data_IF_228656668918
#
_entry.id   IF_228656668918
#
_cell.length_a   1.000
_cell.length_b   1.000
_cell.length_c   1.000
_cell.angle_alpha   90.00
_cell.angle_beta   90.00
_cell.angle_gamma   90.00
#
_symmetry.space_group_name_H-M   'P 1'
#
loop_
_entity.id
_entity.type
_entity.pdbx_description
1 polymer ?
#
# COMPACT_ATOMS: atom_id res chain seq x y z
N UNK A 1 -10.19 -1.66 4.91
CA UNK A 1 -11.74 -0.22 5.62
C UNK A 1 -12.77 -0.97 6.52
N UNK A 2 -12.41 -0.42 7.55
CA UNK A 2 -14.06 -1.02 8.10
C UNK A 2 -14.81 0.24 7.95
N UNK A 3 -15.91 -0.49 8.20
CA UNK A 3 -17.47 0.31 8.34
C UNK A 3 -17.82 1.41 9.16
N UNK A 4 -18.54 2.31 9.48
CA UNK A 4 -18.85 2.90 10.24
C UNK A 4 -19.75 2.44 11.47
N UNK A 5 -20.24 1.55 10.85
CA UNK A 5 -21.81 0.46 11.84
C UNK A 5 -21.24 -0.64 11.16
N UNK A 6 -21.71 -1.73 12.22
CA UNK A 6 -22.03 -3.23 11.48
C UNK A 6 -23.82 -3.25 10.73
N UNK A 7 -23.19 -3.39 9.28
CA UNK A 7 -24.38 -3.81 8.66
C UNK A 7 -24.93 -5.33 8.17
N UNK A 8 -25.87 -5.59 7.75
CA UNK A 8 -26.34 -6.81 7.52
C UNK A 8 -26.17 -7.25 6.22
N UNK A 9 -25.85 -8.47 6.22
CA UNK A 9 -25.46 -8.96 4.41
C UNK A 9 -26.61 -9.17 3.29
N UNK A 10 -28.11 -8.85 4.20
CA UNK A 10 -28.92 -8.27 3.29
C UNK A 10 -29.02 -7.08 3.16
N UNK A 11 -28.61 -5.87 3.92
CA UNK A 11 -28.03 -4.15 3.53
C UNK A 11 -27.23 -4.27 2.46
N UNK A 12 -25.82 -5.15 2.65
CA UNK A 12 -25.05 -5.11 1.50
C UNK A 12 -25.46 -5.61 0.30
N UNK A 13 -25.59 -6.86 -0.01
CA UNK A 13 -26.56 -7.11 -1.19
C UNK A 13 -27.33 -6.12 -1.86
N UNK A 14 -27.98 -5.53 -0.67
CA UNK A 14 -28.95 -4.04 -1.91
C UNK A 14 -28.23 -3.36 -2.47
N UNK A 15 -27.12 -2.60 -1.58
CA UNK A 15 -26.40 -1.75 -1.68
C UNK A 15 -25.79 -2.20 -3.58
N UNK A 16 -25.34 -3.40 -3.33
CA UNK A 16 -24.67 -3.43 -4.63
C UNK A 16 -25.52 -4.38 -5.71
N UNK A 17 -26.78 -4.59 -5.44
CA UNK A 17 -27.67 -5.39 -6.43
C UNK A 17 -27.22 -6.54 -6.85
N UNK A 18 -27.00 -7.32 -5.58
CA UNK A 18 -26.24 -9.09 -5.78
C UNK A 18 -26.71 -9.88 -4.93
N UNK A 19 -27.15 -11.09 -5.43
CA UNK A 19 -27.72 -12.17 -4.54
C UNK A 19 -26.59 -12.52 -3.63
N UNK A 20 -27.41 -13.23 -2.85
CA UNK A 20 -26.40 -13.71 -1.61
C UNK A 20 -26.17 -14.94 -0.89
N UNK A 21 -26.01 -16.02 -0.40
CA UNK A 21 -26.16 -17.23 0.37
C UNK A 21 -25.87 -16.55 1.91
N UNK A 22 -26.37 -17.07 2.94
CA UNK A 22 -26.31 -16.97 4.18
C UNK A 22 -27.35 -16.38 4.78
N UNK A 23 -27.45 -15.91 6.30
CA UNK A 23 -28.55 -15.62 6.78
C UNK A 23 -28.66 -13.78 6.83
N UNK A 24 -29.94 -13.40 6.60
CA UNK A 24 -30.22 -12.08 6.03
C UNK A 24 -29.39 -11.33 7.64
N UNK A 25 -29.56 -11.68 8.03
CA UNK A 25 -28.47 -10.66 9.32
C UNK A 25 -26.99 -10.78 9.60
N UNK A 26 -26.98 -11.72 8.86
CA UNK A 26 -24.73 -12.25 8.90
C UNK A 26 -24.06 -10.81 9.09
N UNK A 27 -23.43 -10.97 9.79
CA UNK A 27 -22.78 -9.60 10.37
C UNK A 27 -21.76 -9.16 9.29
N UNK A 28 -21.64 -7.39 8.70
CA UNK A 28 -20.78 -7.39 7.94
C UNK A 28 -19.86 -5.81 8.37
N UNK A 29 -18.49 -5.79 9.17
CA UNK A 29 -18.10 -4.84 10.02
C UNK A 29 -17.29 -4.08 9.25
N UNK A 30 -16.64 -4.69 7.58
CA UNK A 30 -15.66 -4.28 6.98
C UNK A 30 -15.32 -4.83 5.60
N UNK A 31 -14.89 -4.27 4.49
CA UNK A 31 -14.01 -4.71 3.26
C UNK A 31 -12.34 -4.56 3.37
N UNK A 32 -12.01 -5.29 3.17
CA UNK A 32 -10.40 -5.71 2.56
C UNK A 32 -9.52 -6.57 1.80
N UNK A 33 -8.46 -6.37 1.26
CA UNK A 33 -7.82 -7.35 0.64
C UNK A 33 -7.42 -8.37 1.25
N UNK A 34 -7.39 -9.47 0.51
CA UNK A 34 -7.22 -11.12 0.64
C UNK A 34 -6.13 -11.61 2.08
N UNK A 35 -5.13 -10.48 2.13
CA UNK A 35 -3.92 -10.65 2.62
C UNK A 35 -4.36 -9.75 4.32
N UNK A 36 -5.05 -8.95 3.83
CA UNK A 36 -5.49 -8.30 5.53
C UNK A 36 -6.69 -8.32 6.29
N UNK A 37 -7.75 -9.28 5.60
CA UNK A 37 -9.00 -9.30 5.82
C UNK A 37 -9.22 -10.51 7.54
N UNK A 38 -10.22 -9.84 8.20
CA UNK A 38 -10.64 -10.68 8.79
C UNK A 38 -11.93 -10.44 9.68
N UNK A 39 -12.46 -11.25 10.43
CA UNK A 39 -13.87 -11.68 10.27
C UNK A 39 -14.62 -10.76 10.78
N UNK A 40 -15.69 -10.68 9.58
CA UNK A 40 -16.76 -9.81 9.25
C UNK A 40 -16.06 -9.30 8.21
N UNK A 41 -15.42 -8.40 7.64
CA UNK A 41 -14.98 -8.61 6.63
C UNK A 41 -15.74 -9.30 5.30
N UNK A 42 -15.61 -8.19 3.82
CA UNK A 42 -15.78 -8.65 2.94
C UNK A 42 -14.43 -9.03 2.12
N UNK A 43 -14.22 -10.06 1.22
CA UNK A 43 -13.24 -10.21 0.39
C UNK A 43 -13.81 -10.42 -1.04
N UNK A 44 -13.32 -9.64 -2.08
CA UNK A 44 -13.50 -9.65 -3.33
C UNK A 44 -12.81 -11.01 -4.16
N UNK A 45 -13.10 -12.20 -5.40
CA UNK A 45 -12.56 -13.01 -6.02
C UNK A 45 -13.50 -13.12 -6.98
N UNK A 46 -12.61 -12.78 -8.34
CA UNK A 46 -13.72 -12.79 -9.82
C UNK A 46 -12.46 -13.89 -10.35
N UNK A 47 -11.51 -14.93 -10.01
CA UNK A 47 -10.89 -15.71 -11.13
C UNK A 47 -10.63 -17.00 -9.91
N UNK A 48 -11.30 -17.96 -11.20
CA UNK A 48 -11.46 -19.38 -10.39
C UNK A 48 -10.18 -19.72 -9.44
N UNK A 49 -9.07 -19.73 -9.96
CA UNK A 49 -7.66 -20.01 -9.16
C UNK A 49 -7.67 -19.66 -7.57
N UNK A 50 -8.05 -18.86 -7.64
CA UNK A 50 -8.22 -17.91 -6.22
C UNK A 50 -9.46 -18.12 -5.68
N UNK A 51 -9.99 -18.61 -5.80
CA UNK A 51 -11.50 -19.25 -5.18
C UNK A 51 -11.23 -19.76 -3.55
N UNK A 52 -10.44 -20.57 -4.00
CA UNK A 52 -10.17 -21.35 -2.38
C UNK A 52 -9.51 -20.93 -1.45
N UNK A 53 -8.58 -19.96 -2.11
CA UNK A 53 -7.79 -19.07 -1.58
C UNK A 53 -8.67 -18.20 -0.77
N UNK A 54 -9.71 -17.37 -1.41
CA UNK A 54 -10.98 -16.71 -0.46
C UNK A 54 -11.78 -16.94 0.03
N UNK A 55 -12.28 -18.33 -0.48
CA UNK A 55 -13.60 -19.05 0.74
C UNK A 55 -12.44 -19.87 2.47
N UNK A 56 -11.34 -20.00 2.13
CA UNK A 56 -10.76 -20.51 3.47
C UNK A 56 -9.82 -19.13 3.87
N UNK A 57 -9.90 -18.00 3.54
CA UNK A 57 -9.35 -16.36 4.22
C UNK A 57 -10.18 -16.56 5.43
N UNK A 58 -9.23 -15.45 6.42
CA UNK A 58 -10.03 -15.22 7.96
C UNK A 58 -11.58 -14.10 7.39
N UNK A 59 -11.20 -13.48 5.98
CA UNK A 59 -12.82 -13.26 5.43
C UNK A 59 -14.15 -14.25 6.19
N UNK A 60 -15.15 -13.12 6.20
CA UNK A 60 -16.52 -14.65 6.72
C UNK A 60 -17.49 -13.56 5.21
N UNK A 61 -17.09 -13.19 4.50
CA UNK A 61 -18.29 -12.51 3.68
C UNK A 61 -17.49 -13.12 2.07
N UNK A 62 -17.37 -13.56 1.48
CA UNK A 62 -16.99 -13.57 0.30
C UNK A 62 -17.79 -12.67 -1.07
N UNK A 63 -17.25 -11.77 -1.85
CA UNK A 63 -17.71 -11.34 -2.88
C UNK A 63 -16.96 -12.35 -4.43
N UNK A 64 -18.30 -12.99 -4.88
CA UNK A 64 -17.65 -13.94 -5.41
C UNK A 64 -18.32 -14.05 -7.03
N UNK A 65 -17.72 -14.52 -8.41
CA UNK A 65 -18.44 -14.68 -9.65
C UNK A 65 -19.46 -15.15 -10.07
N UNK A 66 -19.49 -16.91 -9.07
CA UNK A 66 -19.99 -17.84 -9.29
C UNK A 66 -20.76 -17.95 -7.58
N UNK A 67 -21.82 -18.52 -7.59
CA UNK A 67 -22.43 -19.71 -6.68
C UNK A 67 -21.28 -20.79 -7.03
N UNK A 68 -20.98 -20.87 -5.13
CA UNK A 68 -20.25 -21.81 -4.86
C UNK A 68 -20.68 -22.41 -3.31
N UNK A 69 -20.32 -23.79 -3.03
CA UNK A 69 -20.64 -24.36 -1.75
C UNK A 69 -20.26 -23.26 -0.73
N UNK A 70 -20.76 -22.77 0.40
CA UNK A 70 -20.71 -21.44 1.45
C UNK A 70 -20.15 -22.51 2.34
N UNK A 71 -18.60 -22.48 2.83
CA UNK A 71 -17.99 -23.27 3.99
C UNK A 71 -18.77 -22.21 5.28
N UNK A 72 -18.85 -23.82 6.32
CA UNK A 72 -19.15 -22.91 7.37
C UNK A 72 -19.37 -21.99 8.25
N UNK A 73 -19.84 -21.13 8.63
CA UNK A 73 -19.29 -19.56 9.53
C UNK A 73 -19.37 -18.66 8.09
N UNK A 74 -19.35 -18.84 7.01
CA UNK A 74 -19.57 -17.81 6.35
C UNK A 74 -20.68 -17.59 5.77
N UNK A 75 -20.56 -16.17 4.72
CA UNK A 75 -21.48 -15.70 3.71
C UNK A 75 -20.93 -15.23 2.01
N UNK A 76 -21.99 -15.68 1.41
CA UNK A 76 -21.32 -15.55 -0.04
C UNK A 76 -22.29 -13.87 -0.74
N UNK A 77 -21.76 -13.40 -1.48
CA UNK A 77 -22.37 -12.32 -2.01
C UNK A 77 -22.09 -12.57 -3.58
N UNK A 78 -23.27 -12.76 -4.47
CA UNK A 78 -23.08 -13.17 -5.85
C UNK A 78 -23.16 -12.42 -7.10
N UNK A 79 -21.89 -12.12 -7.76
CA UNK A 79 -22.40 -10.90 -8.54
C UNK A 79 -21.29 -11.33 -9.77
N UNK A 80 -22.22 -10.79 -10.78
CA UNK A 80 -21.33 -10.92 -12.09
C UNK A 80 -20.15 -10.86 -12.33
N UNK A 81 -19.98 -9.07 -11.57
CA UNK A 81 -18.34 -8.87 -11.65
C UNK A 81 -17.98 -7.86 -10.12
N UNK A 82 -17.52 -9.22 -9.48
CA UNK A 82 -17.06 -8.42 -7.82
C UNK A 82 -16.30 -7.62 -7.78
N UNK A 83 -15.25 -7.33 -8.80
CA UNK A 83 -14.32 -5.59 -8.98
C UNK A 83 -15.35 -4.57 -8.72
N UNK A 84 -16.24 -4.93 -9.85
CA UNK A 84 -17.49 -3.65 -9.72
C UNK A 84 -18.10 -3.08 -8.82
N UNK A 85 -18.64 -4.47 -8.01
CA UNK A 85 -19.23 -4.17 -7.11
C UNK A 85 -18.51 -4.23 -5.71
N UNK A 86 -17.11 -3.89 -5.56
CA UNK A 86 -16.48 -3.75 -4.40
C UNK A 86 -16.09 -2.20 -4.54
N UNK A 87 -16.23 -1.79 -6.10
CA UNK A 87 -15.86 -0.35 -6.13
C UNK A 87 -16.97 0.18 -5.56
N UNK A 88 -18.65 -0.57 -5.64
CA UNK A 88 -19.52 0.25 -5.46
C UNK A 88 -19.31 0.62 -3.75
N UNK A 89 -18.95 -0.77 -3.33
CA UNK A 89 -19.30 -0.54 -1.71
C UNK A 89 -18.06 0.98 -1.27
N UNK A 90 -16.76 0.71 -1.64
CA UNK A 90 -15.51 1.36 -1.49
C UNK A 90 -16.30 3.08 -1.89
N UNK A 91 -17.46 3.15 -2.84
CA UNK A 91 -17.41 4.83 -3.44
C UNK A 91 -18.73 5.30 -2.62
N UNK A 92 -20.05 4.14 -1.91
CA UNK A 92 -20.97 4.21 -0.85
C UNK A 92 -20.51 4.69 0.43
N UNK A 93 -18.97 3.81 0.93
CA UNK A 93 -18.59 3.75 2.66
C UNK A 93 -17.78 4.94 2.28
N UNK A 94 -17.06 5.34 1.51
CA UNK A 94 -15.80 6.02 0.96
C UNK A 94 -15.86 6.94 0.08
N UNK A 95 -17.05 8.04 -0.29
CA UNK A 95 -17.31 8.58 -0.98
C UNK A 95 -16.68 10.32 -1.56
N UNK A 96 -16.17 10.24 -2.60
CA UNK A 96 -15.25 11.97 -2.57
C UNK A 96 -15.74 12.83 -1.68
N UNK A 97 -14.69 13.68 -1.43
CA UNK A 97 -15.42 14.75 -0.67
C UNK A 97 -14.81 16.14 -1.42
N UNK A 98 -15.42 17.13 -2.28
CA UNK A 98 -14.63 18.04 -2.41
C UNK A 98 -14.20 18.93 -1.67
N UNK A 99 -12.97 19.25 -1.24
CA UNK A 99 -12.06 20.10 -0.30
C UNK A 99 -12.81 21.53 -0.61
N UNK A 100 -12.90 22.02 0.57
CA UNK A 100 -13.36 23.87 0.72
C UNK A 100 -12.20 24.66 0.34
N UNK A 101 -11.47 24.45 1.07
CA UNK A 101 -10.03 25.29 0.83
C UNK A 101 -8.74 24.56 0.49
N UNK A 102 -7.44 25.16 0.91
CA UNK A 102 -6.23 24.52 0.86
C UNK A 102 -6.12 24.05 2.17
N UNK A 103 -6.70 23.97 3.31
CA UNK A 103 -7.15 23.56 4.68
C UNK A 103 -8.75 23.02 5.14
N UNK A 104 -8.36 21.99 5.02
CA UNK A 104 -10.54 21.32 5.42
C UNK A 104 -10.66 21.41 6.19
N UNK A 105 -11.73 22.02 6.64
CA UNK A 105 -12.05 22.88 8.32
C UNK A 105 -12.22 21.17 8.90
N UNK A 106 -12.51 20.01 8.54
CA UNK A 106 -12.20 19.04 9.24
C UNK A 106 -10.70 18.36 9.46
N UNK A 107 -10.35 19.21 9.14
CA UNK A 107 -8.48 18.90 9.51
C UNK A 107 -8.18 18.99 10.81
N UNK A 108 -7.24 18.46 11.63
CA UNK A 108 -7.35 18.21 13.01
C UNK A 108 -5.18 18.53 12.51
N UNK A 109 -4.57 19.72 13.49
CA UNK A 109 -3.34 20.35 13.31
C UNK A 109 -2.93 20.47 14.40
N UNK A 110 -1.62 19.30 15.16
CA UNK A 110 -1.11 19.64 16.77
C UNK A 110 -0.55 20.76 16.72
N UNK A 111 -0.33 21.19 18.44
CA UNK A 111 0.63 22.16 18.86
C UNK A 111 2.09 22.72 17.69
N UNK A 112 2.02 23.61 17.63
CA UNK A 112 3.87 24.11 17.37
C UNK A 112 4.13 23.35 16.18
N UNK A 113 2.91 22.81 15.20
CA UNK A 113 2.76 22.49 13.68
C UNK A 113 3.17 23.76 12.51
N UNK A 114 4.17 23.74 12.08
CA UNK A 114 4.02 24.33 10.64
C UNK A 114 3.77 24.23 9.35
N UNK A 115 2.64 24.53 8.69
CA UNK A 115 2.23 24.49 7.09
C UNK A 115 2.75 25.80 6.83
N UNK A 116 3.48 25.55 5.49
CA UNK A 116 3.87 26.32 4.74
C UNK A 116 3.18 26.99 3.64
N UNK A 117 2.82 28.22 2.95
CA UNK A 117 1.97 28.27 2.30
C UNK A 117 2.38 27.96 0.77
N UNK A 118 0.87 27.18 0.15
CA UNK A 118 0.66 26.54 -1.09
C UNK A 118 0.33 24.93 -0.12
N UNK A 119 0.49 24.49 0.77
CA UNK A 119 0.38 22.83 0.98
C UNK A 119 -1.29 22.82 1.01
N UNK A 120 -1.88 21.76 0.89
CA UNK A 120 -2.86 21.26 0.90
C UNK A 120 -3.14 20.38 2.00
N UNK A 121 -4.37 20.41 2.53
CA UNK A 121 -4.47 19.59 4.21
C UNK A 121 -6.23 19.27 3.52
N UNK A 122 -6.33 17.75 3.27
CA UNK A 122 -7.42 17.36 2.84
C UNK A 122 -8.56 17.13 4.11
N UNK A 123 -9.89 16.57 3.93
CA UNK A 123 -11.13 16.19 5.14
C UNK A 123 -10.54 14.93 5.69
N UNK A 124 -10.47 15.23 6.93
CA UNK A 124 -10.61 14.75 8.46
C UNK A 124 -8.86 14.22 8.59
N UNK A 125 -8.24 14.93 7.86
CA UNK A 125 -6.18 14.86 7.95
C UNK A 125 -6.17 15.15 9.81
N UNK A 126 -5.34 14.38 10.26
CA UNK A 126 -4.85 14.58 11.29
C UNK A 126 -3.24 14.21 11.59
N UNK A 127 -2.54 15.92 12.02
CA UNK A 127 -1.26 16.21 11.68
C UNK A 127 -0.75 16.40 13.71
N UNK A 128 0.19 15.59 14.20
CA UNK A 128 0.07 15.61 15.50
C UNK A 128 0.85 17.03 15.56
N UNK A 129 1.95 16.94 16.93
CA UNK A 129 2.80 18.25 17.11
C UNK A 129 4.09 18.35 16.72
N UNK A 130 4.65 19.78 16.44
CA UNK A 130 5.64 20.14 16.28
C UNK A 130 6.28 19.09 14.64
N UNK A 131 5.50 19.17 13.76
CA UNK A 131 5.77 19.29 12.72
C UNK A 131 5.94 19.94 11.68
N UNK A 132 7.12 19.97 10.16
CA UNK A 132 7.20 20.82 10.10
C UNK A 132 6.99 20.68 7.75
N UNK A 133 5.43 21.18 7.39
CA UNK A 133 4.81 20.72 6.46
C UNK A 133 5.76 21.97 5.67
N UNK A 134 6.45 21.69 4.20
CA UNK A 134 6.85 22.41 3.51
C UNK A 134 5.84 22.96 1.99
N UNK A 135 6.17 23.93 1.81
CA UNK A 135 5.18 24.41 0.62
C UNK A 135 5.04 23.07 -0.53
N UNK A 136 3.39 23.62 -1.17
CA UNK A 136 3.59 22.54 -1.64
C UNK A 136 3.16 21.45 -1.85
N UNK A 137 3.31 21.40 -0.12
CA UNK A 137 2.87 19.66 0.08
C UNK A 137 1.60 19.40 0.12
N UNK A 138 1.32 18.24 -1.01
CA UNK A 138 -0.52 17.58 -0.67
C UNK A 138 -0.64 16.48 0.15
N UNK A 139 -1.59 16.82 0.88
CA UNK A 139 -2.10 15.81 2.09
C UNK A 139 -3.08 15.72 1.92
N UNK A 140 -3.97 14.42 1.50
CA UNK A 140 -5.14 13.62 0.91
C UNK A 140 -5.80 13.62 2.47
N UNK A 141 -7.14 13.36 1.77
CA UNK A 141 -8.12 13.00 3.16
C UNK A 141 -7.59 11.26 3.96
N UNK A 142 -8.21 11.74 5.19
CA UNK A 142 -8.22 10.91 6.23
C UNK A 142 -6.37 10.14 6.31
N UNK A 143 -5.49 10.87 5.83
CA UNK A 143 -4.15 11.25 6.04
C UNK A 143 -3.77 10.83 7.62
N UNK A 144 -3.10 10.64 8.58
CA UNK A 144 -2.96 10.44 9.90
C UNK A 144 -1.31 10.61 10.22
N UNK A 145 -1.02 11.68 10.34
CA UNK A 145 0.78 11.90 10.88
C UNK A 145 1.15 12.39 12.18
N UNK A 146 1.68 11.31 12.60
CA UNK A 146 2.47 11.99 13.91
C UNK A 146 3.17 13.15 14.61
N UNK A 147 4.05 13.13 15.48
CA UNK A 147 4.64 14.30 15.79
C UNK A 147 5.92 14.06 15.41
N UNK A 148 6.84 15.47 15.50
CA UNK A 148 7.89 15.86 14.76
C UNK A 148 7.79 15.05 13.85
N UNK A 149 7.45 15.20 12.96
CA UNK A 149 7.39 15.13 11.11
C UNK A 149 7.66 16.17 10.40
N UNK A 150 8.89 15.65 9.49
CA UNK A 150 8.75 16.77 8.20
C UNK A 150 8.69 16.31 6.85
N UNK A 151 7.68 16.74 6.48
CA UNK A 151 7.54 16.55 4.88
C UNK A 151 8.07 18.11 4.02
N UNK A 152 8.66 17.74 2.92
CA UNK A 152 9.22 18.63 2.21
C UNK A 152 8.78 18.85 0.65
N UNK A 153 8.66 20.05 0.03
CA UNK A 153 7.83 20.75 -0.73
C UNK A 153 7.70 19.66 -1.68
N UNK A 154 6.73 19.67 -2.48
CA UNK A 154 5.88 19.15 -3.20
C UNK A 154 5.85 17.73 -3.28
N UNK A 155 5.74 16.58 -1.87
CA UNK A 155 5.84 15.74 -1.82
C UNK A 155 3.95 15.59 -1.27
N UNK A 156 3.26 14.27 -1.88
CA UNK A 156 1.96 13.87 -2.08
C UNK A 156 1.57 12.56 -1.19
N UNK A 157 0.72 12.69 -0.47
CA UNK A 157 0.32 12.05 0.24
C UNK A 157 -1.16 11.99 0.27
N UNK A 158 -1.47 10.40 0.24
CA UNK A 158 -2.83 9.71 -0.11
C UNK A 158 -3.34 9.80 -1.29
N UNK A 159 -2.62 9.42 -2.57
CA UNK A 159 -2.83 9.24 -3.69
C UNK A 159 -3.39 7.77 -3.97
N UNK A 160 -3.97 7.75 -4.89
CA UNK A 160 -4.63 6.68 -5.23
C UNK A 160 -3.68 5.40 -5.80
N UNK A 161 -3.92 4.14 -5.19
CA UNK A 161 -3.50 3.31 -5.61
C UNK A 161 -3.42 2.55 -7.24
N UNK A 162 -2.18 2.76 -8.04
CA UNK A 162 -1.91 2.12 -9.51
C UNK A 162 -2.54 0.69 -9.48
N UNK A 163 -3.59 0.99 -9.25
CA UNK A 163 -4.55 -0.78 -9.57
C UNK A 163 -5.49 -0.88 -10.45
N UNK A 164 -5.20 -1.29 -11.56
CA UNK A 164 -6.18 -1.39 -12.89
C UNK A 164 -6.52 -3.35 -12.96
N UNK A 165 -7.25 -2.98 -13.29
CA UNK A 165 -8.13 -4.71 -13.97
C UNK A 165 -8.61 -3.91 -15.49
N UNK A 166 -7.34 -4.99 -16.39
CA UNK A 166 -7.67 -5.36 -17.74
C UNK A 166 -8.84 -5.45 -18.08
N UNK A 167 -9.74 -4.85 -19.21
CA UNK A 167 -11.05 -5.13 -19.58
C UNK A 167 -11.09 -5.13 -21.32
N UNK A 168 -11.85 -5.43 -22.00
CA UNK A 168 -11.59 -5.26 -23.73
C UNK A 168 -11.74 -3.98 -24.05
N UNK A 169 -12.72 -3.38 -23.01
CA UNK A 169 -12.60 -1.71 -23.25
C UNK A 169 -11.96 -0.73 -23.00
N UNK A 170 -10.50 -1.49 -22.01
CA UNK A 170 -9.85 -0.71 -21.50
C UNK A 170 -9.60 -0.86 -20.01
N UNK A 171 -9.14 -0.04 -18.86
CA UNK A 171 -8.49 -0.30 -17.82
C UNK A 171 -9.41 0.32 -16.51
N UNK A 172 -10.20 -0.18 -16.05
CA UNK A 172 -10.81 -0.30 -14.75
C UNK A 172 -9.95 -0.23 -13.56
N UNK A 173 -10.73 1.39 -13.20
CA UNK A 173 -9.79 1.31 -11.20
C UNK A 173 -9.89 0.75 -10.62
N UNK A 174 -9.02 0.40 -9.83
CA UNK A 174 -9.79 0.04 -8.29
C UNK A 174 -10.06 1.32 -7.23
N UNK A 175 -10.87 1.73 -6.57
CA UNK A 175 -11.24 2.61 -5.81
C UNK A 175 -10.51 2.33 -4.73
N UNK A 176 -9.77 3.61 -4.17
CA UNK A 176 -8.85 3.29 -2.64
C UNK A 176 -9.86 4.29 -1.75
N UNK A 177 -9.93 2.99 -0.86
CA UNK A 177 -10.81 3.63 0.51
C UNK A 177 -9.84 3.61 1.63
N UNK A 178 -9.05 3.29 1.85
CA UNK A 178 -7.45 3.11 2.89
C UNK A 178 -7.19 4.62 3.13
N UNK A 179 -5.89 4.48 3.68
CA UNK A 179 -4.79 5.53 3.83
C UNK A 179 -3.67 5.65 3.59
N UNK A 180 -3.48 7.12 4.45
CA UNK A 180 -1.48 6.67 4.86
C UNK A 180 -1.88 7.00 6.27
N UNK A 181 -0.72 6.41 6.97
CA UNK A 181 -0.42 6.48 8.31
C UNK A 181 1.38 6.80 8.27
N UNK A 182 1.92 8.14 9.11
CA UNK A 182 3.18 8.32 8.68
C UNK A 182 3.76 8.57 10.83
N UNK A 183 4.20 7.58 11.14
CA UNK A 183 4.52 7.83 12.58
C UNK A 183 5.47 8.83 13.00
N UNK A 184 6.10 8.88 14.42
CA UNK A 184 6.67 9.97 14.68
C UNK A 184 7.89 10.21 14.28
N UNK A 185 8.46 11.24 14.18
CA UNK A 185 10.35 11.59 13.68
C UNK A 185 10.40 10.96 12.33
N UNK A 186 9.32 10.84 11.29
CA UNK A 186 9.36 10.61 10.19
C UNK A 186 9.95 12.16 9.13
N UNK A 187 11.42 12.09 8.47
CA UNK A 187 11.08 12.73 7.58
C UNK A 187 11.22 12.51 5.72
N UNK A 188 10.33 13.03 5.30
CA UNK A 188 10.10 12.72 4.01
C UNK A 188 10.76 13.83 2.76
N UNK A 189 11.53 13.36 2.07
CA UNK A 189 12.29 14.39 1.03
C UNK A 189 11.37 15.06 0.54
N UNK A 190 11.71 15.94 -0.38
CA UNK A 190 11.23 16.92 -1.81
C UNK A 190 10.39 15.50 -3.00
N UNK A 191 9.34 16.02 -3.31
CA UNK A 191 8.50 15.37 -4.60
C UNK A 191 8.46 13.60 -4.13
N UNK A 192 8.29 13.35 -2.80
CA UNK A 192 7.86 11.50 -2.84
C UNK A 192 6.38 11.58 -2.93
N UNK A 193 6.10 10.60 -3.61
CA UNK A 193 5.02 10.03 -3.27
C UNK A 193 4.61 8.80 -2.44
N UNK A 194 3.24 8.78 -1.45
CA UNK A 194 3.07 7.55 -0.93
C UNK A 194 1.39 7.42 -1.44
N UNK A 195 0.99 6.22 -1.80
CA UNK A 195 -0.35 5.92 -1.51
C UNK A 195 -0.82 5.80 -1.06
N UNK A 196 -2.20 6.01 -0.74
CA UNK A 196 -3.13 5.06 0.52
C UNK A 196 -3.09 3.70 -0.01
N UNK A 197 -3.33 2.69 0.93
CA UNK A 197 -3.66 1.65 0.71
C UNK A 197 -5.48 1.61 -0.25
N UNK A 198 -5.60 -0.08 -0.44
CA UNK A 198 -6.66 -0.03 -1.50
C UNK A 198 -8.09 0.22 -0.17
N UNK A 199 -7.80 -0.59 0.71
CA UNK A 199 -8.75 -1.01 1.82
C UNK A 199 -7.97 -0.70 2.95
N UNK A 200 -6.45 -0.49 3.36
CA UNK A 200 -5.83 -1.01 5.08
C UNK A 200 -4.89 0.73 4.96
N UNK A 201 -3.80 0.59 5.63
CA UNK A 201 -2.75 1.94 5.59
C UNK A 201 -1.44 1.45 4.57
N UNK A 202 -1.43 2.27 3.99
CA UNK A 202 0.22 2.48 3.61
C UNK A 202 0.74 3.61 5.00
N UNK A 203 1.71 2.66 5.55
CA UNK A 203 2.41 2.70 6.77
C UNK A 203 4.19 3.33 6.95
N UNK A 204 4.61 4.30 7.45
CA UNK A 204 5.94 5.03 7.35
C UNK A 204 5.92 4.94 9.08
N UNK A 205 6.46 3.58 9.65
CA UNK A 205 7.20 3.85 10.82
C UNK A 205 7.98 4.85 11.79
N UNK A 206 7.95 4.97 12.37
CA UNK A 206 8.63 5.95 13.76
C UNK A 206 10.16 6.18 13.26
N UNK A 207 10.76 7.19 12.94
CA UNK A 207 12.58 7.41 13.27
C UNK A 207 12.52 7.19 11.43
N UNK A 208 11.96 6.31 10.16
CA UNK A 208 12.25 6.25 9.28
C UNK A 208 12.67 7.43 8.49
N UNK A 209 13.64 7.54 7.49
CA UNK A 209 14.05 8.78 6.75
C UNK A 209 13.97 8.94 5.19
N UNK A 210 13.39 9.02 4.39
CA UNK A 210 13.29 8.88 2.72
C UNK A 210 13.57 10.21 2.02
N UNK A 211 14.44 9.80 1.43
CA UNK A 211 15.20 10.70 0.98
C UNK A 211 14.08 11.54 -0.85
N UNK A 212 14.60 12.38 -1.14
CA UNK A 212 13.63 13.17 -2.64
C UNK A 212 13.42 11.92 -3.52
N UNK A 213 12.29 12.35 -4.14
CA UNK A 213 11.23 11.17 -5.06
C UNK A 213 11.33 9.66 -5.22
N UNK A 214 11.23 9.39 -4.10
CA UNK A 214 10.97 8.09 -3.61
C UNK A 214 9.51 7.71 -3.80
N UNK A 215 9.08 6.86 -4.49
CA UNK A 215 7.52 6.50 -4.47
C UNK A 215 7.07 5.50 -3.74
N UNK A 216 6.50 5.46 -2.65
CA UNK A 216 5.90 4.21 -1.92
C UNK A 216 4.26 4.04 -1.92
N UNK A 217 4.07 2.44 -2.68
CA UNK A 217 3.05 2.32 -3.43
C UNK A 217 2.08 1.54 -2.12
N UNK A 218 0.83 1.67 -2.35
CA UNK A 218 -0.39 1.44 -1.91
C UNK A 218 -0.18 -0.05 -0.81
N UNK A 219 -0.49 -0.04 0.29
CA UNK A 219 -0.21 -0.78 1.60
C UNK A 219 0.91 -1.34 1.85
N UNK A 220 1.69 -0.70 1.58
CA UNK A 220 3.38 -0.77 1.66
C UNK A 220 3.34 -0.53 3.63
N UNK A 221 3.82 -0.90 4.13
CA UNK A 221 4.48 -0.97 5.49
C UNK A 221 6.21 -0.88 5.70
N UNK A 222 6.91 0.27 5.88
CA UNK A 222 8.23 0.54 5.86
C UNK A 222 8.08 0.38 7.49
N UNK A 223 9.59 -0.01 8.06
CA UNK A 223 9.61 -0.47 9.51
C UNK A 223 10.27 1.19 10.02
N UNK A 224 10.33 0.54 11.43
CA UNK A 224 11.31 1.72 12.00
C UNK A 224 13.02 1.88 11.77
N UNK A 225 13.23 3.30 12.05
CA UNK A 225 14.66 3.58 11.43
C UNK A 225 15.23 2.90 9.96
N UNK A 226 14.25 3.36 8.91
CA UNK A 226 14.36 2.75 8.04
C UNK A 226 15.03 3.79 6.80
N UNK A 227 16.44 3.54 6.54
CA UNK A 227 16.86 4.81 5.44
C UNK A 227 16.74 4.41 4.10
N UNK A 228 15.91 5.48 3.29
CA UNK A 228 15.67 4.95 2.00
C UNK A 228 16.16 6.43 0.88
N UNK A 229 16.75 6.12 0.29
CA UNK A 229 17.63 7.08 -0.64
C UNK A 229 16.71 7.50 -2.24
N UNK A 230 17.08 8.90 -2.30
CA UNK A 230 16.44 8.93 -3.47
C UNK A 230 16.33 8.00 -5.13
N UNK A 231 15.32 8.37 -5.43
CA UNK A 231 14.59 7.80 -6.90
C UNK A 231 14.25 6.49 -6.77
N UNK A 232 14.10 6.16 -5.18
CA UNK A 232 13.64 4.22 -5.02
C UNK A 232 12.08 4.79 -4.97
N UNK A 233 11.94 3.16 -6.27
CA UNK A 233 10.39 3.09 -6.16
C UNK A 233 10.07 1.54 -5.57
N UNK A 234 9.10 1.72 -4.90
CA UNK A 234 8.38 0.50 -3.68
C UNK A 234 7.24 0.26 -4.30
N UNK A 235 7.24 -0.71 -5.24
CA UNK A 235 5.53 -1.27 -5.32
C UNK A 235 4.85 -2.14 -4.48
N UNK A 236 3.34 -1.88 -4.57
CA UNK A 236 2.13 -2.06 -3.50
C UNK A 236 2.41 -3.08 -2.97
N UNK A 237 2.22 -3.37 -1.71
CA UNK A 237 1.97 -4.29 -0.81
C UNK A 237 3.32 -5.26 -0.08
N UNK A 238 4.38 -4.03 -0.04
CA UNK A 238 5.68 -4.44 -0.02
C UNK A 238 5.77 -4.26 1.74
N UNK A 239 6.67 -5.02 2.83
CA UNK A 239 6.72 -4.93 3.91
C UNK A 239 8.33 -4.88 4.23
N UNK A 240 8.60 -3.49 4.19
CA UNK A 240 10.10 -3.40 4.88
C UNK A 240 10.26 -3.56 6.09
N UNK A 241 11.28 -4.68 6.82
CA UNK A 241 11.26 -4.39 8.22
C UNK A 241 11.80 -3.51 8.76
N UNK A 242 12.19 -3.78 9.82
CA UNK A 242 12.74 -2.76 10.89
C UNK A 242 14.82 -2.29 10.78
N UNK A 243 15.16 -0.87 10.18
CA UNK A 243 16.39 -0.34 10.62
C UNK A 243 17.30 -1.15 9.09
N UNK A 244 15.89 -0.95 7.88
CA UNK A 244 16.89 -1.31 6.41
C UNK A 244 17.18 0.03 5.70
N UNK A 245 18.38 -0.50 5.26
CA UNK A 245 18.82 0.75 4.24
C UNK A 245 19.39 0.24 2.82
N UNK A 246 18.10 1.43 2.26
CA UNK A 246 17.95 1.02 0.56
C UNK A 246 18.73 2.51 -0.09
N UNK A 247 19.82 1.81 -1.09
CA UNK A 247 20.72 3.01 -1.51
C UNK A 247 20.07 3.38 -2.79
N UNK A 248 20.22 4.96 -3.46
CA UNK A 248 19.39 5.13 -4.34
C UNK A 248 18.71 4.50 -5.83
N UNK A 249 18.05 4.81 -6.52
CA UNK A 249 17.74 4.52 -7.77
C UNK A 249 16.91 2.85 -7.83
N UNK A 250 16.53 2.40 -6.12
CA UNK A 250 16.49 0.90 -6.01
C UNK A 250 14.63 0.66 -6.63
N UNK A 251 14.56 -0.48 -7.20
CA UNK A 251 13.22 -0.56 -7.36
C UNK A 251 12.97 -2.08 -7.06
N UNK A 252 11.57 -2.06 -6.71
CA UNK A 252 11.11 -3.36 -6.16
C UNK A 252 9.90 -3.72 -6.56
N UNK A 253 9.79 -5.12 -6.74
CA UNK A 253 8.33 -5.61 -7.46
C UNK A 253 7.20 -5.69 -5.94
N UNK A 254 5.53 -5.90 -6.26
CA UNK A 254 4.96 -5.94 -5.44
C UNK A 254 4.55 -7.35 -4.33
N UNK A 255 4.45 -7.10 -3.12
CA UNK A 255 3.84 -8.35 -2.42
C UNK A 255 5.47 -8.95 -1.34
N UNK A 256 6.52 -8.34 -1.63
CA UNK A 256 7.89 -8.76 -1.17
C UNK A 256 7.60 -8.77 0.16
N UNK A 257 8.61 -8.96 1.05
CA UNK A 257 9.74 -8.61 2.22
C UNK A 257 10.52 -8.12 2.52
N UNK A 258 10.90 -7.11 2.70
CA UNK A 258 12.67 -6.78 2.94
C UNK A 258 13.00 -7.23 4.24
N UNK A 259 13.75 -8.34 4.97
CA UNK A 259 14.15 -8.54 5.89
C UNK A 259 15.15 -7.23 6.93
N UNK A 260 14.96 -7.20 8.04
CA UNK A 260 15.30 -6.27 9.45
C UNK A 260 16.88 -5.93 9.02
N UNK A 261 17.18 -5.27 9.00
CA UNK A 261 18.52 -4.98 8.99
C UNK A 261 19.17 -5.23 7.61
N UNK A 262 18.54 -5.30 6.17
CA UNK A 262 19.07 -5.59 4.70
C UNK A 262 19.74 -4.22 4.66
N UNK A 263 20.90 -4.70 3.86
CA UNK A 263 20.98 -2.97 2.90
C UNK A 263 21.51 -3.77 1.43
N UNK A 264 20.04 -2.64 0.78
CA UNK A 264 20.16 -2.96 -0.55
C UNK A 264 20.79 -1.63 -1.18
N UNK A 265 22.10 -2.01 -1.76
CA UNK A 265 22.99 -1.05 -2.59
C UNK A 265 22.22 -0.61 -4.03
N UNK A 266 22.59 0.90 -4.43
CA UNK A 266 22.17 1.83 -5.50
C UNK A 266 21.27 0.65 -6.91
N UNK A 267 20.74 0.92 -7.19
CA UNK A 267 20.44 0.39 -8.45
C UNK A 267 20.37 -0.60 -8.60
N UNK A 268 19.88 -1.39 -7.86
CA UNK A 268 19.13 -2.87 -7.31
C UNK A 268 17.34 -2.89 -7.89
N UNK A 269 17.55 -4.40 -8.45
CA UNK A 269 16.49 -4.42 -8.97
C UNK A 269 15.97 -5.70 -7.82
N UNK A 270 14.81 -5.82 -7.31
CA UNK A 270 14.10 -6.49 -6.29
C UNK A 270 12.81 -7.61 -6.56
N UNK A 271 12.94 -8.49 -7.08
CA UNK A 271 12.62 -9.30 -7.56
C UNK A 271 11.66 -10.96 -7.17
N UNK A 272 12.26 -10.46 -5.71
CA UNK A 272 11.63 -11.72 -4.29
C UNK A 272 12.03 -11.43 -2.93
N UNK A 273 11.24 -11.89 -2.28
CA UNK A 273 11.83 -11.34 -0.61
C UNK A 273 13.15 -11.63 -0.22
N UNK A 274 13.46 -10.62 0.44
CA UNK A 274 15.15 -10.86 1.03
C UNK A 274 15.11 -11.02 2.33
N UNK A 275 15.92 -11.85 2.79
CA UNK A 275 16.65 -11.99 4.36
C UNK A 275 16.67 -10.69 4.93
N UNK A 276 16.76 -10.56 6.04
CA UNK A 276 17.36 -9.42 7.20
C UNK A 276 18.85 -9.56 7.56
N UNK A 277 19.46 -8.90 7.69
CA UNK A 277 20.52 -8.67 7.86
C UNK A 277 22.04 -9.31 7.25
N UNK A 278 21.84 -8.81 5.48
CA UNK A 278 22.60 -9.28 4.79
C UNK A 278 22.77 -7.82 3.74
N UNK A 279 23.56 -7.81 2.80
CA UNK A 279 24.15 -7.08 1.83
C UNK A 279 23.41 -7.61 0.73
N UNK A 280 22.15 -7.07 -0.85
CA UNK A 280 22.32 -7.43 -1.76
C UNK A 280 22.87 -6.34 -3.13
N UNK A 281 23.11 -6.79 -3.89
CA UNK A 281 23.00 -6.02 -5.07
C UNK A 281 22.48 -6.78 -6.68
N UNK A 282 22.61 -5.73 -7.77
CA UNK A 282 22.27 -6.09 -8.76
C UNK A 282 20.53 -6.76 -9.20
N UNK A 283 20.62 -6.94 -10.31
CA UNK A 283 19.43 -7.48 -10.88
C UNK A 283 19.46 -8.59 -11.70
N UNK A 284 18.62 -9.56 -10.92
CA UNK A 284 17.80 -9.88 -9.55
C UNK A 284 19.07 -9.54 -8.97
N UNK A 285 18.74 -8.92 -7.77
CA UNK A 285 19.35 -8.47 -6.27
C UNK A 285 19.86 -9.66 -5.58
N UNK A 286 21.11 -9.56 -5.97
CA UNK A 286 21.45 -10.86 -4.87
C UNK A 286 22.51 -10.86 -3.68
N UNK A 287 22.61 -11.14 -2.90
CA UNK A 287 23.63 -11.31 -1.63
C UNK A 287 25.09 -10.72 -2.53
N UNK A 288 25.20 -9.65 -1.86
CA UNK A 288 26.43 -8.57 -2.70
C UNK A 288 27.89 -9.61 -2.97
N UNK A 289 28.24 -10.02 -2.14
CA UNK A 289 29.60 -11.12 -1.91
C UNK A 289 29.23 -12.19 -3.14
N UNK A 290 28.52 -12.77 -3.23
CA UNK A 290 27.68 -13.77 -4.45
C UNK A 290 28.06 -13.00 -5.70
N UNK A 291 27.08 -11.78 -5.92
CA UNK A 291 27.35 -11.04 -6.93
C UNK A 291 28.86 -10.51 -7.72
N UNK A 292 29.23 -9.94 -6.34
CA UNK A 292 30.91 -9.39 -6.91
C UNK A 292 31.24 -10.21 -7.32
N UNK A 293 31.56 -11.93 -6.87
CA UNK A 293 32.10 -13.38 -7.55
C UNK A 293 31.62 -13.44 -8.73
N UNK A 294 30.29 -13.03 -9.17
CA UNK A 294 30.00 -13.52 -10.55
C UNK A 294 30.73 -12.57 -11.42
N UNK A 295 30.49 -11.72 -10.92
CA UNK A 295 31.01 -9.91 -11.99
C UNK A 295 32.44 -10.29 -12.14
N UNK A 296 33.18 -11.13 -11.52
CA UNK A 296 34.79 -10.97 -11.01
C UNK A 296 34.84 -12.25 -12.14
N UNK A 297 34.59 -12.90 -12.53
CA UNK A 297 34.22 -14.21 -12.84
C UNK A 297 33.74 -13.61 -14.72
N UNK A 298 32.95 -13.49 -14.49
CA UNK A 298 32.09 -12.40 -16.53
C UNK A 298 33.45 -11.50 -16.54
N UNK A 299 34.25 -11.26 -16.06
CA UNK A 299 35.50 -9.86 -15.96
C UNK A 299 36.82 -10.81 -16.99
N UNK A 300 36.45 -12.11 -16.09
CA UNK A 300 37.79 -13.17 -16.75
C UNK A 300 37.76 -13.70 -18.06
N UNK A 301 36.57 -13.62 -18.84
CA UNK A 301 35.69 -14.73 -19.62
C UNK A 301 36.72 -14.57 -21.09
N UNK A 302 37.23 -12.81 -21.62
CA UNK A 302 37.73 -12.65 -22.72
C UNK A 302 39.20 -13.61 -22.71
N UNK A 303 40.18 -13.35 -21.13
CA UNK A 303 41.36 -13.73 -20.92
C UNK A 303 41.05 -15.60 -21.16
N UNK A 304 39.89 -16.07 -20.75
CA UNK A 304 39.84 -16.98 -20.55
C UNK A 304 40.21 -17.70 -22.48
N UNK A 305 38.57 -17.17 -23.22
CA UNK A 305 38.56 -17.31 -24.84
C UNK A 305 40.09 -17.01 -25.28
N UNK A 306 40.47 -16.35 -25.16
CA UNK A 306 42.27 -16.16 -25.85
C UNK A 306 42.90 -17.49 -25.42
N UNK A 307 43.06 -18.03 -24.72
CA UNK A 307 44.15 -18.95 -24.09
C UNK A 307 43.52 -20.32 -24.55
N UNK A 308 41.98 -20.62 -25.08
CA UNK A 308 40.95 -21.82 -25.49
C UNK A 308 41.53 -21.67 -26.89
N UNK A 309 41.59 -20.73 -27.61
CA UNK A 309 41.62 -20.11 -28.98
C UNK A 309 42.92 -20.28 -29.44
#
# INVERSE_FOLDING_TARGET
>A
MKFPQIHTLKQIATIINAEYVGADDFPVSGMNEIHVVEPGDIVFVDHPKYYDKALNSAATIVLINKEVECPEGKALLVSDDPFRDFNKLTEYFKPFQAASGLVAPSAKIGKGTVVQPGAFIGNNVVIGEHCLIHANVSIYDNTVIGNNVTIHAGSVLGGDAFYYKNRPSGFDKLLSGGRVVIEDHVDLGALCTIDKGVTGDTTIKTGTKIDNQVHVGHDTVIGKKCLIASQTGIAGCVVIEDEVTIWGQVGMTSGITIGEKAVILAQSGISKSLAGHATYFGYPAEEARKKYKELASIRQIPSIIEKIG
#
